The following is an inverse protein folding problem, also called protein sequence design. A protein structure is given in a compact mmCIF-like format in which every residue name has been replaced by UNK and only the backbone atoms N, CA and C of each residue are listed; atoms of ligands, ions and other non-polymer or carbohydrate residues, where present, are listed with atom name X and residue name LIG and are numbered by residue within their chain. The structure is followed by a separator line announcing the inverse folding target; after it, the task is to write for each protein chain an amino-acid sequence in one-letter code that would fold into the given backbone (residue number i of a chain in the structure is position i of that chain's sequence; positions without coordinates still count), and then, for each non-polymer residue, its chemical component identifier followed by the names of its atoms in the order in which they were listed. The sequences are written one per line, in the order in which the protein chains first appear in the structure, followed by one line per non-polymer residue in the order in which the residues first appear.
data_IF_748224280356
#
_entry.id   IF_748224280356
#
_cell.length_a   1.000
_cell.length_b   1.000
_cell.length_c   1.000
_cell.angle_alpha   90.00
_cell.angle_beta   90.00
_cell.angle_gamma   90.00
#
_symmetry.space_group_name_H-M   'P 1'
#
loop_
_entity.id
_entity.type
_entity.pdbx_description
1 polymer ?
#
# COMPACT_ATOMS: atom_id res chain seq x y z
N UNK A 1 -26.92 10.43 31.65
CA UNK A 1 -25.90 9.55 31.92
C UNK A 1 -25.80 9.30 30.15
N UNK A 2 -24.48 9.77 29.97
CA UNK A 2 -24.31 9.38 28.31
C UNK A 2 -23.44 8.20 28.75
N UNK A 3 -23.57 7.01 27.73
CA UNK A 3 -22.96 6.01 27.33
C UNK A 3 -21.13 6.67 26.96
N UNK A 4 -20.22 6.00 27.56
CA UNK A 4 -18.78 6.13 26.88
C UNK A 4 -18.30 5.38 26.26
N UNK A 5 -18.31 5.30 24.79
CA UNK A 5 -17.66 4.64 24.11
C UNK A 5 -16.84 4.25 24.06
N UNK A 6 -16.44 2.94 24.98
CA UNK A 6 -15.23 2.05 25.28
C UNK A 6 -14.39 2.12 23.65
N UNK A 7 -12.82 3.16 24.48
CA UNK A 7 -11.65 2.56 22.93
C UNK A 7 -11.34 1.56 22.85
N UNK A 8 -11.32 0.78 21.83
CA UNK A 8 -11.05 -0.71 21.61
C UNK A 8 -9.39 -1.17 22.39
N UNK A 9 -9.81 -2.25 22.94
CA UNK A 9 -8.79 -2.32 24.21
C UNK A 9 -7.23 -2.48 23.05
N UNK A 10 -6.54 -1.92 23.74
CA UNK A 10 -4.74 -1.73 23.14
C UNK A 10 -4.35 -3.32 22.99
N UNK A 11 -3.82 -3.92 21.55
CA UNK A 11 -3.22 -4.64 21.56
C UNK A 11 -3.42 -5.91 20.89
N UNK A 12 -5.30 -5.82 19.94
CA UNK A 12 -5.54 -6.60 19.08
C UNK A 12 -6.02 -5.87 17.74
N UNK A 13 -5.16 -6.40 16.76
CA UNK A 13 -5.16 -6.08 15.34
C UNK A 13 -6.36 -6.62 15.26
N UNK A 14 -7.11 -5.48 14.52
CA UNK A 14 -8.78 -5.44 13.67
C UNK A 14 -8.12 -5.64 12.58
N UNK A 15 -9.57 -7.04 11.95
CA UNK A 15 -8.96 -8.08 10.42
C UNK A 15 -10.04 -7.15 9.94
N UNK A 16 -9.55 -7.01 8.28
CA UNK A 16 -10.48 -5.83 7.73
C UNK A 16 -10.52 -7.52 6.31
N UNK A 17 -11.60 -7.74 6.04
CA UNK A 17 -11.53 -8.41 4.92
C UNK A 17 -11.40 -7.27 3.31
N UNK A 18 -10.63 -8.13 2.32
CA UNK A 18 -10.18 -7.47 1.35
C UNK A 18 -11.68 -7.83 0.66
N UNK A 19 -12.26 -8.72 0.23
CA UNK A 19 -12.98 -9.28 -0.23
C UNK A 19 -12.53 -9.38 -1.96
N UNK A 20 -11.79 -10.14 -1.43
CA UNK A 20 -11.17 -10.33 -3.31
C UNK A 20 -11.90 -11.44 -3.45
N UNK A 21 -13.09 -11.41 -4.65
CA UNK A 21 -13.86 -12.52 -5.31
C UNK A 21 -13.11 -12.86 -6.01
N UNK A 22 -12.79 -12.27 -6.94
CA UNK A 22 -11.70 -12.39 -8.29
C UNK A 22 -10.78 -11.84 -7.91
N UNK A 23 -9.57 -12.21 -8.25
CA UNK A 23 -8.13 -11.86 -8.36
C UNK A 23 -8.14 -11.30 -10.04
N UNK A 24 -7.67 -10.29 -10.28
CA UNK A 24 -7.70 -10.32 -11.82
C UNK A 24 -5.85 -11.08 -11.75
N UNK A 25 -6.53 -12.60 -12.26
CA UNK A 25 -5.81 -13.92 -12.44
C UNK A 25 -4.24 -13.35 -13.41
N UNK A 26 -4.07 -12.19 -14.09
CA UNK A 26 -3.24 -11.93 -15.32
C UNK A 26 -2.45 -10.73 -14.33
N UNK A 27 -2.66 -10.21 -13.54
CA UNK A 27 -1.78 -9.61 -12.51
C UNK A 27 -0.46 -10.64 -12.06
N UNK A 28 1.02 -9.67 -12.30
CA UNK A 28 2.12 -10.05 -11.87
C UNK A 28 2.38 -8.74 -10.84
N UNK A 29 4.14 -9.36 -10.31
CA UNK A 29 4.56 -8.76 -9.40
C UNK A 29 4.53 -6.87 -9.71
N UNK A 30 4.94 -6.90 -11.33
CA UNK A 30 5.00 -5.75 -11.82
C UNK A 30 4.03 -4.63 -11.53
N UNK A 31 3.22 -5.39 -12.10
CA UNK A 31 1.55 -4.92 -12.07
C UNK A 31 1.28 -4.08 -10.66
N UNK A 32 1.17 -4.80 -9.54
CA UNK A 32 1.17 -4.77 -8.53
C UNK A 32 1.76 -3.66 -7.81
N UNK A 33 3.27 -3.76 -8.00
CA UNK A 33 4.42 -2.73 -7.37
C UNK A 33 3.90 -1.23 -8.23
N UNK A 34 3.91 -1.31 -10.08
CA UNK A 34 3.25 0.14 -10.28
C UNK A 34 1.99 0.79 -9.59
N UNK A 35 1.36 -0.36 -8.89
CA UNK A 35 -0.51 0.23 -8.26
C UNK A 35 0.24 0.75 -7.11
N UNK A 36 1.36 0.72 -6.60
CA UNK A 36 1.66 1.14 -5.19
C UNK A 36 2.38 2.33 -5.42
N UNK A 37 3.18 2.21 -6.83
CA UNK A 37 4.16 3.56 -7.13
C UNK A 37 2.86 5.05 -7.24
N UNK A 38 1.50 4.27 -8.21
CA UNK A 38 0.75 5.59 -8.95
C UNK A 38 0.20 5.83 -7.75
N UNK A 39 0.13 4.84 -6.85
CA UNK A 39 -0.96 5.35 -5.66
C UNK A 39 0.11 6.75 -4.29
N UNK A 40 1.25 6.08 -4.61
CA UNK A 40 2.34 7.66 -3.88
C UNK A 40 2.26 8.87 -5.18
N UNK A 41 2.30 8.53 -6.58
CA UNK A 41 2.50 9.77 -7.54
C UNK A 41 1.23 10.16 -7.16
N UNK A 42 -0.01 9.69 -6.69
CA UNK A 42 -1.27 10.79 -6.82
C UNK A 42 -1.21 11.07 -5.50
N UNK A 43 -1.14 10.64 -4.82
CA UNK A 43 -0.97 11.56 -3.28
C UNK A 43 0.08 12.43 -3.28
N UNK A 44 1.08 12.34 -3.88
CA UNK A 44 2.16 13.41 -4.18
C UNK A 44 1.34 14.84 -5.19
N UNK A 45 0.62 14.35 -5.91
CA UNK A 45 0.11 15.19 -7.30
C UNK A 45 -0.82 15.92 -6.68
N UNK A 46 -1.90 15.53 -5.60
CA UNK A 46 -2.99 15.77 -4.92
C UNK A 46 -3.16 16.58 -3.68
N UNK A 47 -1.93 16.56 -2.99
CA UNK A 47 -1.28 16.90 -1.66
C UNK A 47 0.00 17.96 -1.93
N UNK A 48 0.47 18.30 -3.05
CA UNK A 48 1.24 18.92 -3.00
C UNK A 48 2.99 18.51 -2.09
N UNK A 49 3.06 17.53 -1.54
CA UNK A 49 3.82 16.86 -0.93
C UNK A 49 4.75 16.46 -1.56
N UNK A 50 6.03 15.98 -0.94
CA UNK A 50 7.63 15.91 -1.14
C UNK A 50 7.40 14.97 -1.98
N UNK A 51 8.60 14.50 -2.94
CA UNK A 51 8.84 13.26 -3.79
C UNK A 51 8.64 12.57 -3.44
N UNK A 52 8.06 11.56 -3.66
CA UNK A 52 8.24 9.84 -3.22
C UNK A 52 9.57 9.01 -3.15
N UNK A 53 9.98 8.51 -2.22
CA UNK A 53 11.05 7.64 -2.23
C UNK A 53 11.01 5.95 -2.57
N UNK A 54 11.71 5.84 -3.66
CA UNK A 54 11.96 4.22 -3.64
C UNK A 54 13.34 3.71 -3.59
N UNK A 55 13.32 3.13 -2.31
CA UNK A 55 14.65 2.70 -1.94
C UNK A 55 14.68 0.97 -1.58
N UNK A 56 15.56 0.45 -2.07
CA UNK A 56 16.02 -0.71 -1.06
C UNK A 56 16.46 -0.81 0.26
N UNK A 57 16.14 -1.71 0.77
CA UNK A 57 16.98 -1.78 2.26
C UNK A 57 17.00 -3.29 2.65
N UNK A 58 17.38 -3.68 4.15
CA UNK A 58 17.51 -4.83 4.30
C UNK A 58 16.31 -5.96 4.13
N UNK A 59 14.97 -5.04 4.57
CA UNK A 59 14.28 -5.83 4.96
C UNK A 59 12.94 -5.57 3.69
N UNK A 60 13.59 -4.93 2.46
CA UNK A 60 12.84 -4.87 1.21
C UNK A 60 12.85 -3.62 0.23
N UNK A 61 12.13 -3.53 -0.48
CA UNK A 61 11.82 -2.09 -1.28
C UNK A 61 10.94 -1.51 -0.66
N UNK A 62 11.47 -0.03 -0.31
CA UNK A 62 10.54 1.03 0.32
C UNK A 62 9.87 1.57 -0.75
N UNK A 63 8.36 1.80 -0.92
CA UNK A 63 8.23 2.92 -1.36
C UNK A 63 7.23 4.39 -0.75
N UNK A 64 8.13 5.25 -0.06
CA UNK A 64 7.51 6.11 0.81
C UNK A 64 7.34 7.47 -0.15
N UNK A 65 5.70 7.66 0.43
CA UNK A 65 5.13 9.24 0.24
C UNK A 65 5.15 9.96 1.28
N UNK A 66 5.02 11.23 1.07
CA UNK A 66 5.33 12.05 2.06
C UNK A 66 3.69 13.28 2.75
N UNK A 67 2.49 12.11 1.86
CA UNK A 67 1.23 13.25 2.02
C UNK A 67 0.77 12.54 2.96
N UNK A 68 -0.90 12.71 2.91
CA UNK A 68 -1.79 12.30 4.04
C UNK A 68 -1.95 11.06 4.76
N UNK A 69 -1.12 10.22 4.41
CA UNK A 69 -1.12 8.54 4.69
C UNK A 69 -2.74 8.32 4.30
N UNK A 70 -1.93 6.88 4.31
CA UNK A 70 -2.82 5.56 4.17
C UNK A 70 -3.74 5.47 5.27
N UNK A 71 -5.03 5.64 5.27
CA UNK A 71 -6.07 5.09 5.92
C UNK A 71 -6.79 3.45 6.04
N UNK A 72 -7.13 3.23 6.39
CA UNK A 72 -7.37 1.43 6.24
C UNK A 72 -8.79 1.63 5.35
N UNK A 73 -9.63 2.48 5.30
CA UNK A 73 -10.83 2.55 4.91
C UNK A 73 -10.61 3.27 3.23
N UNK A 74 -9.46 3.47 2.60
CA UNK A 74 -9.02 3.33 1.73
C UNK A 74 -8.82 1.85 0.81
N UNK A 75 -8.69 1.03 1.65
CA UNK A 75 -8.29 -0.02 1.27
C UNK A 75 -10.19 -0.56 0.60
N UNK A 76 -11.33 0.20 0.80
CA UNK A 76 -12.26 -0.11 0.37
C UNK A 76 -13.35 0.11 -0.34
N UNK A 77 -12.88 1.68 -0.62
CA UNK A 77 -13.55 2.61 -1.67
C UNK A 77 -13.26 2.22 -3.15
N UNK A 78 -14.21 1.92 -4.17
CA UNK A 78 -14.31 1.38 -5.43
C UNK A 78 -13.67 2.40 -6.28
N UNK A 79 -14.10 4.30 -5.81
CA UNK A 79 -13.73 5.20 -6.15
C UNK A 79 -13.32 6.52 -4.95
N UNK A 80 -12.40 6.97 -5.55
CA UNK A 80 -12.29 8.18 -4.83
C UNK A 80 -12.79 9.70 -5.60
N UNK A 81 -13.26 10.36 -5.09
CA UNK A 81 -13.64 10.97 -5.84
C UNK A 81 -12.87 12.28 -6.04
N UNK A 82 -12.11 12.64 -4.90
CA UNK A 82 -10.64 13.41 -5.37
C UNK A 82 -10.49 12.97 -7.08
N UNK A 83 -10.06 11.58 -6.91
CA UNK A 83 -9.13 11.07 -8.06
C UNK A 83 -9.84 11.59 -9.29
N UNK A 84 -11.36 10.75 -9.41
CA UNK A 84 -12.33 11.53 -10.34
C UNK A 84 -12.40 13.19 -10.61
N UNK A 85 -12.22 13.60 -9.81
CA UNK A 85 -12.81 14.99 -9.97
C UNK A 85 -11.00 15.95 -10.63
N UNK A 86 -9.86 15.09 -10.47
CA UNK A 86 -8.78 15.62 -10.74
C UNK A 86 -8.34 14.51 -11.79
N UNK A 87 -8.56 14.07 -12.50
CA UNK A 87 -8.37 12.81 -13.27
C UNK A 87 -7.24 12.82 -14.31
N UNK A 88 -7.23 14.34 -14.48
CA UNK A 88 -5.58 14.88 -15.46
C UNK A 88 -4.67 14.58 -14.68
N UNK A 89 -4.52 14.79 -13.20
CA UNK A 89 -3.88 14.88 -12.54
C UNK A 89 -2.91 13.57 -11.84
N UNK A 90 -3.81 12.36 -11.74
CA UNK A 90 -3.62 11.50 -11.45
C UNK A 90 -3.64 10.06 -12.17
N UNK A 91 -2.38 9.50 -12.03
CA UNK A 91 -2.48 8.02 -12.86
C UNK A 91 -3.32 6.82 -12.40
N UNK A 92 -3.67 6.16 -11.40
CA UNK A 92 -4.75 5.67 -10.66
C UNK A 92 -5.81 6.31 -10.60
N UNK A 93 -7.14 5.69 -11.25
CA UNK A 93 -8.49 6.51 -11.97
C UNK A 93 -9.66 5.36 -10.88
N UNK A 94 -9.35 4.35 -10.38
CA UNK A 94 -10.10 3.52 -9.55
C UNK A 94 -9.78 3.10 -8.09
N UNK A 95 -10.37 2.82 -6.87
CA UNK A 95 -9.75 2.87 -5.99
C UNK A 95 -9.84 1.06 -5.49
N UNK A 96 -10.11 0.39 -6.84
CA UNK A 96 -10.08 -1.24 -6.81
C UNK A 96 -8.41 -1.45 -6.74
N UNK A 97 -7.84 -0.83 -7.26
CA UNK A 97 -5.95 -1.43 -7.74
C UNK A 97 -5.65 -1.80 -6.43
N UNK A 98 -5.59 -0.67 -5.56
CA UNK A 98 -4.64 -0.84 -4.15
C UNK A 98 -5.25 -3.04 -3.26
N UNK A 99 -6.36 -3.15 -3.35
CA UNK A 99 -6.44 -4.54 -3.35
C UNK A 99 -5.84 -5.79 -3.72
N UNK A 100 -6.18 -5.43 -5.44
CA UNK A 100 -5.75 -6.13 -6.48
C UNK A 100 -4.03 -6.51 -6.18
N UNK A 101 -3.44 -5.41 -5.80
CA UNK A 101 -1.94 -5.83 -5.57
C UNK A 101 -1.98 -6.32 -4.26
N UNK A 102 -2.30 -5.84 -3.27
CA UNK A 102 -2.11 -6.32 -1.75
C UNK A 102 -2.51 -8.14 -2.32
N UNK A 103 -3.58 -8.52 -2.83
CA UNK A 103 -3.58 -10.04 -3.27
C UNK A 103 -2.83 -10.59 -4.14
N UNK A 104 -2.04 -9.65 -5.11
CA UNK A 104 -0.90 -9.89 -6.02
C UNK A 104 0.18 -10.56 -5.40
N UNK A 105 0.91 -9.43 -4.41
CA UNK A 105 1.72 -10.11 -3.78
C UNK A 105 1.87 -11.41 -2.38
N UNK A 106 0.44 -11.21 -2.04
CA UNK A 106 -0.21 -12.32 -0.94
C UNK A 106 0.48 -13.75 -1.61
N UNK A 107 0.04 -13.78 -2.84
CA UNK A 107 -0.41 -14.55 -4.01
C UNK A 107 1.17 -15.01 -4.21
N UNK A 108 1.86 -14.14 -4.57
CA UNK A 108 3.68 -13.84 -5.16
C UNK A 108 4.26 -14.51 -4.29
N UNK A 109 4.26 -14.60 -3.19
CA UNK A 109 4.79 -14.70 -1.49
C UNK A 109 5.44 -13.20 -1.55
N UNK A 110 5.22 -12.12 -1.67
CA UNK A 110 5.84 -10.59 -1.59
C UNK A 110 5.80 -10.25 -0.29
N UNK A 111 6.02 -10.19 0.91
CA UNK A 111 5.68 -10.06 2.39
C UNK A 111 5.16 -8.44 2.32
N UNK A 112 3.61 -7.92 2.85
CA UNK A 112 3.75 -6.42 2.34
C UNK A 112 3.30 -5.60 4.20
N UNK A 113 4.00 -4.88 4.19
CA UNK A 113 3.85 -4.35 5.65
C UNK A 113 3.62 -2.58 5.42
N UNK A 114 2.76 -2.22 5.50
CA UNK A 114 2.30 -0.41 5.41
C UNK A 114 2.51 0.27 6.61
N UNK A 115 3.41 1.37 6.67
CA UNK A 115 3.24 1.60 7.96
C UNK A 115 2.89 3.31 7.52
N UNK A 116 2.04 3.60 8.32
CA UNK A 116 0.99 5.23 8.14
C UNK A 116 0.64 5.90 9.39
N UNK A 117 0.57 7.32 9.41
CA UNK A 117 0.01 7.93 10.73
C UNK A 117 -0.97 7.42 11.40
N UNK A 118 -1.80 6.84 10.49
CA UNK A 118 -2.68 6.20 10.70
C UNK A 118 -3.01 5.05 11.02
N UNK A 119 -2.18 4.14 10.99
CA UNK A 119 -2.33 2.65 11.45
C UNK A 119 -1.06 1.83 10.63
N UNK A 120 -0.84 0.83 11.32
CA UNK A 120 0.17 -0.22 10.46
C UNK A 120 -0.96 -1.25 9.70
N UNK A 121 -0.66 -1.55 8.68
CA UNK A 121 -1.17 -2.55 7.93
C UNK A 121 -0.25 -3.98 7.56
N UNK A 122 -0.38 -4.74 7.72
CA UNK A 122 -0.08 -6.43 7.28
C UNK A 122 -1.04 -7.30 6.36
N UNK A 123 -0.73 -8.33 5.96
CA UNK A 123 -2.02 -9.42 4.79
C UNK A 123 -1.77 -10.37 6.08
N UNK A 124 -3.21 -11.11 5.97
CA UNK A 124 -3.22 -12.44 7.13
C UNK A 124 -4.43 -13.36 6.62
N UNK A 125 -4.34 -14.55 6.41
CA UNK A 125 -5.32 -15.07 6.06
C UNK A 125 -6.32 -15.28 7.39
N UNK A 126 -7.70 -14.97 7.46
CA UNK A 126 -8.21 -15.21 8.72
C UNK A 126 -9.70 -16.02 7.87
N UNK A 127 -10.54 -16.44 9.31
CA UNK A 127 -11.99 -17.23 8.77
C UNK A 127 -12.49 -15.60 8.35
N UNK A 128 -13.52 -16.04 7.64
CA UNK A 128 -14.26 -14.81 7.33
C UNK A 128 -15.32 -14.55 8.27
N UNK A 129 -15.70 -13.29 8.53
CA UNK A 129 -16.75 -13.11 9.69
C UNK A 129 -18.31 -13.78 9.18
N UNK A 130 -18.65 -14.08 10.12
CA UNK A 130 -20.01 -15.31 9.75
C UNK A 130 -19.52 -16.27 8.88
N UNK A 131 -18.68 -16.83 8.66
CA UNK A 131 -18.13 -18.01 7.76
C UNK A 131 -16.86 -18.99 8.29
N UNK A 132 -16.75 -19.53 8.90
CA UNK A 132 -15.19 -19.79 10.45
C UNK A 132 -14.74 -21.17 9.17
N UNK A 133 -15.57 -21.51 7.94
CA UNK A 133 -14.88 -22.48 7.17
C UNK A 133 -14.12 -21.73 5.74
N UNK A 134 -14.43 -20.60 5.92
CA UNK A 134 -14.45 -19.62 4.52
C UNK A 134 -12.95 -18.85 4.79
N UNK A 135 -11.74 -19.21 4.53
CA UNK A 135 -10.34 -18.04 4.85
C UNK A 135 -10.72 -17.18 3.72
N UNK A 136 -10.55 -15.88 4.08
CA UNK A 136 -10.43 -14.78 3.13
C UNK A 136 -8.51 -14.08 3.34
N UNK A 137 -8.33 -13.40 2.56
CA UNK A 137 -7.11 -12.80 2.72
C UNK A 137 -7.70 -11.39 3.41
N UNK A 138 -7.48 -10.89 4.81
CA UNK A 138 -7.89 -9.72 5.14
C UNK A 138 -6.28 -8.66 5.51
N UNK A 139 -6.96 -7.32 5.61
CA UNK A 139 -5.48 -6.67 6.17
C UNK A 139 -6.10 -6.20 8.10
N UNK A 140 -4.84 -7.02 8.69
CA UNK A 140 -3.94 -6.86 9.82
C UNK A 140 -4.33 -5.25 10.49
N UNK A 141 -5.21 -4.72 10.72
CA UNK A 141 -4.53 -3.03 11.29
C UNK A 141 -4.15 -2.90 12.63
N UNK A 142 -3.10 -2.61 13.01
CA UNK A 142 -2.95 -2.08 13.96
C UNK A 142 -2.93 -0.72 14.77
N UNK A 143 -2.85 -0.07 15.88
CA UNK A 143 -2.26 1.27 15.71
C UNK A 143 -0.97 1.39 15.57
N UNK A 144 -0.22 2.78 14.77
CA UNK A 144 0.71 3.20 13.85
C UNK A 144 1.53 2.76 15.16
N UNK A 145 2.53 2.34 14.24
CA UNK A 145 3.82 2.47 15.06
C UNK A 145 4.75 3.60 15.06
N UNK A 146 4.23 4.27 14.18
CA UNK A 146 4.93 5.99 13.83
C UNK A 146 4.11 7.02 13.33
N UNK A 147 3.31 7.26 15.03
CA UNK A 147 2.16 7.90 14.62
C UNK A 147 2.27 9.40 14.07
N UNK A 148 3.94 9.88 14.15
CA UNK A 148 4.47 11.28 13.85
C UNK A 148 5.11 10.88 12.40
N UNK A 149 5.16 9.78 11.86
CA UNK A 149 5.48 9.67 10.30
C UNK A 149 4.47 11.08 9.72
N UNK A 150 5.30 11.05 8.42
CA UNK A 150 4.30 12.06 7.18
C UNK A 150 4.24 11.28 6.19
N UNK A 151 3.03 11.05 5.62
CA UNK A 151 2.45 10.03 4.46
C UNK A 151 2.80 8.66 4.58
N UNK A 152 3.05 7.64 3.91
CA UNK A 152 2.90 6.34 3.62
C UNK A 152 4.27 5.64 3.91
N UNK A 153 4.80 4.64 4.13
CA UNK A 153 5.88 3.23 4.08
C UNK A 153 5.55 2.32 3.34
N UNK A 154 5.61 1.73 2.54
CA UNK A 154 5.31 0.32 1.69
C UNK A 154 6.12 -0.23 1.79
N UNK A 155 6.50 -0.94 2.70
CA UNK A 155 7.76 -2.12 2.38
C UNK A 155 6.96 -3.58 2.08
N UNK A 156 7.67 -4.05 1.04
CA UNK A 156 8.18 -5.02 -0.18
C UNK A 156 9.10 -6.20 -0.07
N UNK A 157 8.94 -7.23 1.12
CA UNK A 157 9.78 -8.20 1.18
C UNK A 157 9.64 -8.99 0.80
N UNK A 158 10.82 -9.54 -0.05
CA UNK A 158 10.83 -10.30 -1.07
C UNK A 158 11.06 -10.12 -2.77
N UNK A 159 10.14 -8.52 -2.86
CA UNK A 159 10.22 -8.28 -4.31
C UNK A 159 11.55 -7.79 -4.90
N UNK A 160 11.63 -8.58 -6.02
CA UNK A 160 13.09 -8.76 -6.79
C UNK A 160 13.59 -6.98 -7.52
N UNK A 161 14.72 -6.91 -7.85
CA UNK A 161 15.31 -5.76 -8.43
C UNK A 161 14.12 -5.67 -9.56
N UNK A 162 14.32 -6.60 -10.65
CA UNK A 162 13.80 -6.63 -11.42
C UNK A 162 12.49 -6.76 -11.91
N UNK A 163 11.60 -7.02 -11.00
CA UNK A 163 10.30 -6.76 -10.92
C UNK A 163 9.93 -5.26 -10.56
N UNK A 164 10.93 -4.56 -10.00
CA UNK A 164 10.84 -3.73 -9.33
C UNK A 164 11.25 -2.28 -10.45
N UNK A 165 12.06 -2.69 -11.39
CA UNK A 165 12.19 -2.22 -12.49
C UNK A 165 11.28 -2.22 -13.38
N UNK A 166 10.49 -3.22 -13.28
CA UNK A 166 10.24 -3.75 -14.61
C UNK A 166 8.68 -2.50 -14.36
N UNK A 167 8.19 -2.74 -12.77
CA UNK A 167 6.82 -1.76 -12.22
C UNK A 167 7.48 0.07 -12.47
N UNK A 168 8.47 0.58 -12.56
CA UNK A 168 9.23 1.87 -13.01
C UNK A 168 9.13 2.00 -14.26
N UNK A 169 9.31 1.37 -15.25
CA UNK A 169 9.73 1.19 -16.51
C UNK A 169 7.69 1.75 -16.93
N UNK A 170 6.76 1.33 -16.15
CA UNK A 170 5.50 1.93 -16.69
C UNK A 170 5.01 3.36 -16.52
N UNK A 171 6.53 3.85 -15.82
CA UNK A 171 6.46 5.55 -15.63
C UNK A 171 7.53 6.31 -16.24
N UNK A 172 7.14 7.31 -17.34
CA UNK A 172 8.01 8.16 -18.07
C UNK A 172 8.92 8.60 -17.27
N UNK A 173 8.61 9.42 -16.06
CA UNK A 173 9.38 9.69 -15.25
C UNK A 173 10.65 9.23 -14.40
N UNK A 174 10.00 7.77 -14.50
CA UNK A 174 12.15 6.90 -14.29
C UNK A 174 12.47 6.25 -15.57
N UNK A 175 12.25 6.82 -17.05
CA UNK A 175 12.55 6.21 -18.28
C UNK A 175 14.03 6.88 -18.15
N UNK A 176 15.23 7.33 -16.93
CA UNK A 176 16.36 7.63 -16.99
C UNK A 176 17.21 7.89 -16.10
N UNK A 177 16.48 7.15 -14.95
CA UNK A 177 17.20 6.69 -13.61
C UNK A 177 18.48 5.18 -13.46
N UNK A 178 18.45 5.30 -14.46
CA UNK A 178 19.41 3.60 -14.88
C UNK A 178 21.04 4.47 -13.80
N UNK A 179 21.27 5.67 -13.49
CA UNK A 179 22.56 5.97 -12.72
C UNK A 179 22.51 6.39 -11.11
N UNK A 180 21.48 6.74 -10.64
CA UNK A 180 21.40 7.07 -9.24
C UNK A 180 21.03 6.20 -8.48
N UNK A 181 20.87 5.09 -8.55
CA UNK A 181 21.16 3.97 -7.32
C UNK A 181 22.40 4.30 -6.38
N UNK A 182 22.40 5.25 -5.70
CA UNK A 182 23.10 5.61 -4.73
C UNK A 182 22.90 4.65 -3.13
N UNK A 183 23.71 4.02 -3.56
CA UNK A 183 24.16 3.07 -2.27
C UNK A 183 24.48 3.67 -1.49
N UNK A 184 23.93 4.04 0.10
CA UNK A 184 24.25 4.14 1.29
C UNK A 184 25.06 3.38 2.06
N UNK A 185 26.07 3.11 1.50
CA UNK A 185 27.59 2.72 1.88
C UNK A 185 28.33 4.01 2.39
N UNK A 186 27.78 4.35 3.81
CA UNK A 186 28.28 5.29 4.61
C UNK A 186 28.42 4.66 6.08
N UNK A 187 30.17 4.77 5.87
CA UNK A 187 30.91 4.45 6.44
C UNK A 187 31.14 3.41 7.82
#
# INVERSE_FOLDING_TARGET
MARQVEAPPKGKASLFDLNVEKILDHWGVPEAAREVIANALDEQALSGSAELQIVKRRDGWHITDFGRGLRYQHLTQNENPEKRRRSDLVVGKFGVGLKDALATFHRRGVEVRVRSPHGDITLRRAAKTNFADVKTLHAAITPPSEPRRRGTDFTLGGLSDSDMAAARDYFLRFAGDEELERTELGS
#
